data_IF_673293620527
#
_entry.id   IF_673293620527
#
_cell.length_a   1.000
_cell.length_b   1.000
_cell.length_c   1.000
_cell.angle_alpha   90.00
_cell.angle_beta   90.00
_cell.angle_gamma   90.00
#
_symmetry.space_group_name_H-M   'P 1'
#
loop_
_entity.id
_entity.type
_entity.pdbx_description
1 polymer ?
#
# COMPACT_ATOMS: atom_id res chain seq x y z
N UNK A 1 -13.25 -13.24 -8.03
CA UNK A 1 -13.27 -12.27 -7.18
C UNK A 1 -11.82 -13.09 -6.90
N UNK A 2 -11.00 -12.48 -6.26
CA UNK A 2 -9.92 -13.17 -5.17
C UNK A 2 -10.58 -13.21 -3.38
N UNK A 3 -10.73 -14.50 -3.24
CA UNK A 3 -11.19 -14.16 -2.00
C UNK A 3 -10.22 -13.79 -1.05
N UNK A 4 -10.21 -12.52 -0.18
CA UNK A 4 -9.32 -11.90 0.83
C UNK A 4 -8.44 -10.87 0.04
N UNK A 5 -8.90 -10.63 -1.27
CA UNK A 5 -7.66 -9.45 -1.89
C UNK A 5 -7.89 -7.83 -1.01
N UNK A 6 -6.84 -7.40 -0.80
CA UNK A 6 -6.64 -6.02 0.35
C UNK A 6 -6.61 -5.28 -0.91
N UNK A 7 -7.39 -3.89 -0.76
CA UNK A 7 -7.43 -2.84 -1.32
C UNK A 7 -6.11 -1.86 -1.28
N UNK A 8 -5.08 -1.86 -1.86
CA UNK A 8 -4.21 -0.87 -1.79
C UNK A 8 -4.74 0.43 -1.29
N UNK A 9 -5.54 0.67 -1.95
CA UNK A 9 -6.36 2.59 -1.54
C UNK A 9 -6.76 2.79 -0.37
N UNK A 10 -6.59 1.35 0.90
CA UNK A 10 -6.53 2.08 2.06
C UNK A 10 -5.46 2.70 2.74
N UNK A 11 -6.22 3.56 3.90
CA UNK A 11 -6.00 4.66 4.58
C UNK A 11 -5.65 4.15 6.24
N UNK A 12 -5.85 2.98 6.13
CA UNK A 12 -5.69 2.29 7.49
C UNK A 12 -4.41 1.77 7.68
N UNK A 13 -3.78 1.96 8.57
CA UNK A 13 -2.34 1.73 9.20
C UNK A 13 -2.63 0.32 9.58
N UNK A 14 -3.21 0.27 10.20
CA UNK A 14 -3.24 -1.40 11.09
C UNK A 14 -3.97 -2.14 10.02
N UNK A 15 -4.21 -2.27 8.63
CA UNK A 15 -4.50 -2.81 7.71
C UNK A 15 -3.66 -3.21 6.95
N UNK A 16 -2.79 -2.25 6.60
CA UNK A 16 -1.25 -2.71 5.71
C UNK A 16 -0.71 -3.36 6.91
N UNK A 17 -0.48 -3.02 8.47
CA UNK A 17 0.77 -3.81 9.20
C UNK A 17 -0.05 -5.04 9.20
N UNK A 18 -1.39 -5.49 9.37
CA UNK A 18 -1.73 -6.66 9.14
C UNK A 18 -0.98 -7.27 7.17
N UNK A 19 -1.35 -6.73 6.64
CA UNK A 19 -0.75 -7.34 4.92
C UNK A 19 0.68 -7.37 5.01
N UNK A 20 1.34 -6.63 5.81
CA UNK A 20 2.76 -6.39 5.25
C UNK A 20 3.19 -8.07 6.15
N UNK A 21 2.41 -7.88 7.72
CA UNK A 21 3.33 -8.83 8.62
C UNK A 21 2.78 -10.12 8.07
N UNK A 22 2.18 -10.63 7.21
CA UNK A 22 1.69 -11.53 6.53
C UNK A 22 2.42 -12.58 6.22
N UNK A 23 3.20 -11.99 5.52
CA UNK A 23 5.12 -13.07 5.03
C UNK A 23 5.57 -13.51 6.57
N UNK A 24 5.48 -13.34 8.16
CA UNK A 24 5.86 -13.44 9.26
C UNK A 24 6.62 -14.74 9.39
N UNK A 25 5.94 -16.27 9.00
CA UNK A 25 6.37 -17.24 9.26
C UNK A 25 6.58 -17.71 8.11
N UNK A 26 6.66 -17.11 6.99
CA UNK A 26 7.14 -17.71 5.91
C UNK A 26 8.45 -18.40 6.16
N UNK A 27 8.85 -19.37 5.99
CA UNK A 27 9.96 -20.54 6.03
C UNK A 27 11.23 -19.60 4.72
N UNK A 28 12.23 -19.60 4.90
CA UNK A 28 13.54 -19.00 4.04
C UNK A 28 14.53 -20.31 3.96
N UNK A 29 14.53 -20.52 3.05
CA UNK A 29 15.52 -22.04 2.77
C UNK A 29 17.27 -20.98 2.06
N UNK A 30 18.40 -21.32 2.85
CA UNK A 30 19.17 -20.98 2.19
C UNK A 30 19.81 -22.20 1.22
N UNK A 31 20.80 -21.40 0.44
CA UNK A 31 21.10 -22.63 -1.16
C UNK A 31 21.35 -23.27 -0.04
N UNK A 32 21.74 -24.88 -0.81
CA UNK A 32 22.29 -25.85 -0.28
C UNK A 32 21.65 -26.35 0.74
N UNK A 33 21.18 -25.51 1.56
CA UNK A 33 20.34 -26.31 2.93
C UNK A 33 18.92 -27.01 3.25
N UNK A 34 19.18 -28.06 4.00
CA UNK A 34 17.83 -28.23 4.32
C UNK A 34 16.76 -27.90 5.00
N UNK A 35 17.44 -27.59 6.38
CA UNK A 35 16.73 -26.71 7.07
C UNK A 35 16.28 -25.06 7.06
N UNK A 36 15.25 -24.77 8.16
CA UNK A 36 14.58 -23.49 7.28
C UNK A 36 15.82 -22.48 8.02
N UNK A 37 16.12 -21.36 7.68
CA UNK A 37 17.29 -20.38 8.52
C UNK A 37 16.27 -20.05 9.46
N UNK A 38 17.62 -19.89 10.20
CA UNK A 38 16.45 -19.09 11.40
C UNK A 38 16.21 -17.53 11.68
N UNK A 39 14.97 -17.40 11.81
CA UNK A 39 14.57 -15.81 12.08
C UNK A 39 14.18 -15.19 13.42
N UNK A 40 14.87 -14.28 13.51
CA UNK A 40 14.55 -13.20 14.46
C UNK A 40 13.01 -13.35 15.00
N UNK A 41 12.75 -13.98 16.31
CA UNK A 41 11.44 -14.02 16.72
C UNK A 41 10.91 -12.86 16.30
N UNK A 42 9.49 -12.58 15.95
CA UNK A 42 8.78 -10.97 15.59
C UNK A 42 8.93 -10.52 14.19
N UNK A 43 10.01 -11.18 13.98
CA UNK A 43 10.57 -10.30 12.28
C UNK A 43 9.82 -10.95 11.34
N UNK A 44 9.67 -10.22 10.37
CA UNK A 44 8.95 -10.62 9.89
C UNK A 44 9.69 -10.54 7.72
N UNK A 45 10.23 -11.86 6.96
CA UNK A 45 11.12 -11.58 6.24
C UNK A 45 10.70 -11.27 4.95
N UNK A 46 11.62 -10.22 4.39
CA UNK A 46 11.57 -10.06 2.73
C UNK A 46 12.44 -10.33 1.84
N UNK A 47 12.40 -11.44 1.35
CA UNK A 47 13.96 -12.40 0.76
C UNK A 47 13.21 -11.91 -1.13
N UNK A 48 14.06 -11.23 -1.56
CA UNK A 48 14.68 -10.88 -2.92
C UNK A 48 14.83 -12.70 -3.85
N UNK A 49 14.94 -12.86 -2.75
CA UNK A 49 15.74 -15.00 -3.20
C UNK A 49 15.00 -15.97 -2.87
N UNK A 50 14.24 -16.68 -4.13
CA UNK A 50 14.02 -18.01 -3.21
C UNK A 50 15.08 -18.99 -1.95
N UNK A 51 16.00 -18.52 -2.39
CA UNK A 51 16.92 -19.34 -1.75
C UNK A 51 18.73 -17.95 -1.74
N UNK A 52 18.63 -17.68 -0.49
CA UNK A 52 19.30 -16.83 -0.44
C UNK A 52 21.02 -17.64 -0.05
N UNK A 53 21.57 -16.88 0.03
CA UNK A 53 23.05 -17.95 -0.05
C UNK A 53 23.67 -17.65 1.78
N UNK A 54 23.30 -16.50 2.12
CA UNK A 54 23.83 -16.17 3.96
C UNK A 54 22.17 -16.01 4.46
N UNK A 55 22.37 -15.52 5.65
CA UNK A 55 21.62 -15.21 6.74
C UNK A 55 20.50 -14.18 6.71
N UNK A 56 19.50 -13.95 7.74
CA UNK A 56 18.81 -12.96 7.89
C UNK A 56 19.74 -11.80 8.38
N UNK A 57 19.23 -10.42 7.69
CA UNK A 57 19.78 -9.20 8.14
C UNK A 57 18.44 -8.51 8.42
N UNK A 58 18.69 -7.71 9.85
CA UNK A 58 17.84 -6.78 10.21
C UNK A 58 18.02 -5.30 9.78
N UNK A 59 19.11 -5.03 9.05
CA UNK A 59 19.76 -3.63 8.10
C UNK A 59 20.52 -2.92 9.53
N UNK A 60 20.99 -3.66 10.70
CA UNK A 60 21.70 -3.23 11.79
C UNK A 60 22.68 -4.04 12.27
N UNK A 61 22.55 -5.50 12.01
CA UNK A 61 23.81 -6.36 13.00
C UNK A 61 24.27 -7.39 11.89
N UNK A 62 24.01 -7.43 10.31
CA UNK A 62 24.83 -8.58 9.58
C UNK A 62 26.27 -8.51 9.71
N UNK A 63 26.73 -9.89 9.68
CA UNK A 63 27.74 -10.38 8.72
C UNK A 63 27.75 -9.24 8.02
N UNK A 64 29.03 -8.55 7.12
CA UNK A 64 29.06 -8.44 5.57
C UNK A 64 28.77 -9.51 4.68
N UNK A 65 28.90 -10.79 4.93
CA UNK A 65 28.47 -11.85 4.47
C UNK A 65 26.52 -12.01 4.08
N UNK A 66 26.06 -11.75 4.93
CA UNK A 66 24.44 -11.38 5.48
C UNK A 66 23.94 -10.11 4.69
N UNK A 67 24.86 -9.39 4.58
CA UNK A 67 24.81 -7.75 3.73
C UNK A 67 24.17 -8.36 2.51
N UNK A 68 25.35 -8.44 1.89
CA UNK A 68 25.61 -8.95 0.87
C UNK A 68 24.84 -10.13 -0.17
N UNK A 69 24.67 -11.28 0.72
CA UNK A 69 24.31 -12.53 0.13
C UNK A 69 22.90 -13.08 0.75
N UNK A 70 22.74 -12.48 2.14
CA UNK A 70 21.82 -12.81 2.55
C UNK A 70 20.07 -12.36 2.33
N UNK A 71 19.22 -12.25 3.42
CA UNK A 71 17.83 -11.45 3.30
C UNK A 71 17.48 -10.17 3.95
N UNK A 72 16.47 -9.29 3.44
CA UNK A 72 16.44 -8.27 4.26
C UNK A 72 14.84 -9.12 5.57
N UNK A 73 14.71 -8.64 6.48
CA UNK A 73 13.75 -9.01 7.81
C UNK A 73 13.21 -7.65 8.63
N UNK A 74 12.24 -7.32 8.16
CA UNK A 74 11.09 -6.05 9.27
C UNK A 74 10.80 -7.00 10.61
N UNK A 75 11.16 -5.67 11.68
CA UNK A 75 10.77 -5.66 13.00
C UNK A 75 9.43 -5.16 13.08
N UNK A 76 8.54 -5.57 14.39
CA UNK A 76 7.31 -4.81 14.55
C UNK A 76 7.30 -3.35 13.68
N UNK A 77 8.34 -2.81 14.73
CA UNK A 77 8.56 -1.88 14.50
C UNK A 77 8.77 -0.95 13.11
N UNK A 78 9.40 -1.06 12.32
CA UNK A 78 9.62 -1.01 10.76
C UNK A 78 8.39 -1.35 9.93
N UNK A 79 7.71 -2.53 10.31
CA UNK A 79 6.12 -2.85 9.46
C UNK A 79 5.27 -1.72 9.84
N UNK A 80 5.39 -1.29 11.36
CA UNK A 80 4.63 -0.22 12.02
C UNK A 80 5.08 1.16 11.35
N UNK A 81 6.28 1.44 10.77
CA UNK A 81 7.09 2.82 10.27
C UNK A 81 6.79 2.44 8.70
N UNK A 82 6.60 1.64 8.29
CA UNK A 82 6.23 1.45 6.44
C UNK A 82 4.97 1.47 6.31
N UNK A 83 4.30 0.65 7.18
CA UNK A 83 2.52 0.75 7.00
C UNK A 83 2.02 2.27 7.20
N UNK A 84 2.57 3.11 8.14
CA UNK A 84 2.37 4.74 8.64
C UNK A 84 2.68 5.39 7.11
N UNK A 85 4.29 5.10 6.50
CA UNK A 85 4.54 5.96 5.61
C UNK A 85 3.80 5.29 4.15
N UNK A 86 3.71 4.24 4.03
CA UNK A 86 2.89 3.66 2.81
C UNK A 86 1.13 4.80 2.74
N UNK A 87 0.60 4.33 3.97
CA UNK A 87 -0.62 5.39 3.90
C UNK A 87 -0.63 7.15 4.03
N UNK A 88 0.98 7.72 4.43
CA UNK A 88 0.91 8.86 4.80
C UNK A 88 1.04 9.35 2.70
N UNK A 89 1.78 8.35 2.43
CA UNK A 89 2.38 8.38 0.81
C UNK A 89 1.24 8.40 -0.40
N UNK A 90 0.34 7.21 0.40
CA UNK A 90 -1.28 7.17 -0.41
C UNK A 90 -2.00 8.66 0.01
N UNK A 91 -2.15 8.81 0.92
CA UNK A 91 -2.69 10.60 1.15
C UNK A 91 -2.26 12.01 0.32
N UNK A 92 -0.58 11.81 0.38
CA UNK A 92 0.01 12.81 -0.10
C UNK A 92 -0.55 12.58 -2.00
N UNK A 93 0.19 11.90 -2.62
CA UNK A 93 -0.51 11.81 -3.95
C UNK A 93 -2.12 11.45 -4.00
N UNK A 94 -3.15 11.08 -3.15
CA UNK A 94 -3.72 11.85 -3.25
C UNK A 94 -4.89 13.08 -3.66
N UNK A 95 -3.59 13.58 -2.73
CA UNK A 95 -4.11 15.36 -2.13
C UNK A 95 -3.18 16.51 -3.33
N UNK A 96 -2.81 15.56 -4.01
CA UNK A 96 -1.49 16.33 -5.29
C UNK A 96 -2.31 16.02 -6.78
N UNK A 97 -3.55 15.62 -6.96
CA UNK A 97 -4.41 14.97 -7.93
C UNK A 97 -5.60 16.10 -8.02
N UNK A 98 -5.96 16.44 -9.03
CA UNK A 98 -7.25 17.01 -9.38
C UNK A 98 -8.44 16.80 -10.78
N UNK A 99 -9.10 16.50 -10.31
CA UNK A 99 -10.15 15.98 -8.80
C UNK A 99 -9.25 14.75 -8.36
N UNK A 100 -9.04 14.95 -6.75
CA UNK A 100 -8.41 13.60 -6.21
C UNK A 100 -9.18 12.53 -6.16
N UNK A 101 -8.02 11.29 -7.07
CA UNK A 101 -8.44 10.44 -7.55
C UNK A 101 -7.86 9.03 -6.73
N UNK A 102 -8.83 7.75 -6.12
CA UNK A 102 -7.79 6.46 -5.92
C UNK A 102 -6.53 6.25 -7.04
N UNK A 103 -6.03 5.57 -7.24
CA UNK A 103 -5.36 4.36 -7.53
C UNK A 103 -6.16 3.62 -8.76
N UNK A 104 -6.28 4.09 -10.10
CA UNK A 104 -7.49 3.15 -10.92
C UNK A 104 -6.73 1.68 -11.40
N UNK A 105 -5.61 1.95 -11.11
CA UNK A 105 -4.33 0.37 -11.78
C UNK A 105 -3.70 0.16 -10.62
N UNK A 106 -3.20 -1.22 -10.51
CA UNK A 106 -1.63 -1.46 -10.01
C UNK A 106 -0.80 -0.76 -10.42
N UNK A 107 -0.51 -0.43 -11.90
CA UNK A 107 0.40 0.34 -12.37
C UNK A 107 0.59 1.85 -11.64
N UNK A 108 -1.09 2.21 -12.11
CA UNK A 108 -0.55 3.44 -11.00
C UNK A 108 0.26 3.80 -9.76
N UNK A 109 -0.24 2.84 -8.83
CA UNK A 109 0.24 2.70 -7.28
C UNK A 109 1.42 2.29 -7.35
N UNK A 110 2.18 1.31 -8.12
CA UNK A 110 3.62 0.83 -8.24
C UNK A 110 4.66 2.00 -9.26
N UNK A 111 3.50 2.41 -10.14
CA UNK A 111 5.13 3.23 -10.97
C UNK A 111 5.42 4.22 -10.12
N UNK A 112 6.06 5.40 -10.87
CA UNK A 112 6.59 6.32 -10.77
C UNK A 112 5.61 6.95 -11.29
N UNK A 113 5.13 8.38 -10.64
CA UNK A 113 4.33 9.69 -11.97
C UNK A 113 5.52 9.97 -13.37
N UNK A 114 5.00 10.35 -13.78
CA UNK A 114 5.54 11.36 -14.85
C UNK A 114 5.63 12.62 -15.10
N UNK A 115 5.74 12.78 -13.76
CA UNK A 115 5.84 14.61 -12.98
C UNK A 115 7.44 14.94 -12.79
N UNK A 116 7.43 16.00 -12.82
CA UNK A 116 8.68 17.00 -12.68
C UNK A 116 9.34 17.10 -10.38
N UNK A 117 7.85 16.61 -10.52
CA UNK A 117 7.67 16.33 -8.32
C UNK A 117 8.49 15.45 -7.84
N UNK A 118 8.40 15.46 -6.49
CA UNK A 118 9.12 14.23 -5.85
C UNK A 118 8.47 12.66 -6.07
N UNK A 119 6.60 12.98 -6.25
CA UNK A 119 6.54 11.58 -7.23
C UNK A 119 6.63 10.61 -8.50
N UNK A 120 7.78 11.96 -8.90
CA UNK A 120 8.30 11.77 -10.07
C UNK A 120 9.61 10.67 -9.87
N UNK A 121 10.09 10.61 -8.62
CA UNK A 121 11.44 9.44 -8.48
C UNK A 121 10.94 8.30 -8.25
N UNK A 122 9.98 7.94 -7.70
CA UNK A 122 9.59 6.47 -7.50
C UNK A 122 8.11 6.20 -7.17
N UNK A 123 8.06 4.75 -6.71
CA UNK A 123 6.01 4.78 -6.85
C UNK A 123 5.86 4.64 -5.17
N UNK A 124 5.00 4.39 -4.82
CA UNK A 124 3.81 4.61 -3.61
C UNK A 124 5.11 3.81 -2.09
N UNK A 125 5.29 2.23 -2.78
CA UNK A 125 5.76 1.76 -1.95
C UNK A 125 7.64 2.30 -1.58
N UNK A 126 8.44 2.25 -2.49
CA UNK A 126 9.05 2.79 -2.50
C UNK A 126 9.57 3.84 -1.77
N UNK A 127 8.49 4.61 -2.30
CA UNK A 127 8.75 6.29 -1.42
C UNK A 127 8.33 5.30 0.08
N UNK A 128 7.51 4.69 0.38
CA UNK A 128 7.38 4.90 1.89
C UNK A 128 8.65 3.95 2.34
N UNK A 129 9.12 3.03 1.70
CA UNK A 129 10.14 2.69 2.32
C UNK A 129 11.29 3.71 2.68
N UNK A 130 11.74 4.34 1.94
CA UNK A 130 12.38 5.76 1.77
C UNK A 130 12.32 6.81 3.00
N UNK A 131 10.99 7.07 3.25
CA UNK A 131 10.72 8.05 4.18
C UNK A 131 11.12 7.26 5.68
N UNK A 132 10.66 5.99 5.46
CA UNK A 132 10.30 5.36 6.72
C UNK A 132 12.07 5.04 7.42
N UNK A 133 13.14 5.23 6.33
CA UNK A 133 14.49 5.23 6.33
C UNK A 133 15.04 3.93 6.28
N UNK A 134 14.25 2.85 6.29
CA UNK A 134 14.54 0.91 6.56
C UNK A 134 15.95 0.90 5.92
N UNK A 135 16.17 1.30 5.44
CA UNK A 135 17.76 1.32 4.50
C UNK A 135 18.70 1.86 4.94
N UNK A 136 18.27 2.93 5.87
CA UNK A 136 19.64 3.73 6.68
C UNK A 136 20.91 2.94 6.98
N UNK A 137 20.41 1.62 7.71
CA UNK A 137 21.56 0.61 8.55
C UNK A 137 22.66 -0.30 7.46
N UNK A 138 22.11 0.16 5.96
CA UNK A 138 22.79 -0.66 5.16
C UNK A 138 23.67 0.27 4.26
N UNK A 139 23.18 1.64 4.47
CA UNK A 139 23.59 2.54 3.33
C UNK A 139 24.56 3.21 4.40
N UNK A 140 25.90 3.31 3.91
CA UNK A 140 26.85 4.23 4.51
C UNK A 140 27.48 5.16 3.15
N UNK A 141 28.37 6.13 4.16
CA UNK A 141 28.60 7.29 3.40
C UNK A 141 29.62 6.91 2.12
N UNK A 142 30.74 5.30 2.28
CA UNK A 142 31.16 5.19 1.22
C UNK A 142 30.28 4.85 0.06
N UNK A 143 29.12 4.27 0.17
CA UNK A 143 28.39 3.83 -1.02
C UNK A 143 27.15 4.73 -1.16
N UNK A 144 27.34 5.70 -0.72
CA UNK A 144 26.44 7.02 -1.42
C UNK A 144 26.86 7.61 -3.13
N UNK A 145 25.87 7.71 -3.64
CA UNK A 145 25.64 8.07 -4.62
C UNK A 145 25.78 9.43 -4.78
N UNK A 146 26.84 10.57 -4.46
CA UNK A 146 26.86 11.58 -4.21
C UNK A 146 26.43 12.62 -5.78
N UNK A 147 26.35 13.42 -5.77
CA UNK A 147 26.23 14.56 -6.95
C UNK A 147 26.82 14.97 -8.02
N UNK A 148 28.02 15.02 -7.20
CA UNK A 148 29.52 14.91 -8.01
C UNK A 148 30.05 13.81 -8.51
N UNK A 149 29.05 12.64 -8.53
CA UNK A 149 29.96 11.64 -9.06
C UNK A 149 29.09 11.27 -10.59
N UNK A 150 27.80 11.96 -10.57
CA UNK A 150 26.96 12.31 -11.87
C UNK A 150 27.20 13.43 -12.60
N UNK A 151 27.47 14.75 -12.40
CA UNK A 151 28.11 15.74 -12.73
C UNK A 151 29.04 15.90 -14.03
N UNK A 152 29.78 14.82 -13.83
CA UNK A 152 31.08 14.47 -14.89
C UNK A 152 32.67 15.15 -13.83
N UNK A 153 32.05 15.51 -12.96
CA UNK A 153 33.22 16.17 -12.29
C UNK A 153 34.82 14.95 -11.98
N UNK A 154 33.85 13.88 -11.38
CA UNK A 154 35.27 12.50 -11.33
C UNK A 154 35.59 12.11 -12.78
N UNK A 155 35.21 12.50 -13.80
CA UNK A 155 35.55 12.02 -14.96
C UNK A 155 34.43 10.42 -15.46
N UNK A 156 33.60 10.17 -14.19
CA UNK A 156 32.70 8.98 -14.42
C UNK A 156 31.40 9.16 -15.60
N UNK A 157 31.65 10.01 -16.30
CA UNK A 157 30.52 10.41 -17.27
C UNK A 157 29.58 11.46 -16.81
N UNK A 158 28.91 12.39 -17.63
CA UNK A 158 27.36 12.96 -17.26
C UNK A 158 26.43 12.36 -16.81
N UNK A 159 25.77 12.33 -16.42
CA UNK A 159 24.19 11.49 -16.38
C UNK A 159 23.07 13.18 -16.74
N UNK A 160 22.62 12.70 -17.67
CA UNK A 160 21.63 13.50 -18.19
C UNK A 160 20.69 14.33 -17.06
N UNK A 161 20.21 13.28 -16.39
CA UNK A 161 18.69 13.17 -15.22
C UNK A 161 19.07 12.82 -13.88
N UNK A 162 20.37 13.18 -13.09
CA UNK A 162 20.47 13.18 -11.67
C UNK A 162 20.15 12.89 -10.62
N UNK A 163 18.49 13.72 -10.92
CA UNK A 163 17.65 14.09 -9.77
C UNK A 163 16.73 12.38 -9.72
N UNK A 164 16.44 12.02 -10.32
CA UNK A 164 16.27 10.13 -11.39
C UNK A 164 16.54 9.97 -10.17
N UNK A 165 17.94 9.65 -9.62
CA UNK A 165 18.54 8.52 -8.64
C UNK A 165 18.07 9.46 -6.97
N UNK A 166 17.81 10.21 -6.99
CA UNK A 166 17.83 10.44 -5.62
C UNK A 166 16.32 9.93 -4.98
N UNK A 167 16.68 9.77 -3.74
CA UNK A 167 15.49 9.03 -2.95
C UNK A 167 14.34 10.13 -2.65
N UNK A 168 13.04 9.27 -2.36
CA UNK A 168 11.86 10.20 -2.59
C UNK A 168 12.03 11.25 -1.58
N UNK A 169 12.50 11.34 -0.43
CA UNK A 169 13.30 12.22 0.27
C UNK A 169 13.66 13.71 -0.50
N UNK A 170 14.76 13.41 -1.61
CA UNK A 170 15.46 14.34 -2.08
C UNK A 170 16.92 13.88 -1.68
N UNK A 171 17.04 13.00 -0.50
CA UNK A 171 18.42 12.68 -0.65
C UNK A 171 18.97 11.64 -1.65
N UNK A 172 20.77 11.80 -1.68
CA UNK A 172 20.99 11.14 -2.35
C UNK A 172 21.04 9.49 -1.72
N UNK A 173 20.73 8.64 -3.71
CA UNK A 173 20.91 6.93 -3.40
C UNK A 173 22.09 6.51 -2.93
N UNK A 174 22.21 5.01 -2.89
CA UNK A 174 23.43 4.17 -2.52
C UNK A 174 23.42 3.07 -3.28
N UNK A 175 24.45 2.87 -4.09
CA UNK A 175 25.48 1.67 -4.61
C UNK A 175 24.57 0.61 -3.55
N UNK A 176 24.41 0.65 -2.47
CA UNK A 176 23.80 -1.04 -1.69
C UNK A 176 22.31 -0.74 -2.07
N UNK A 177 22.03 -0.30 -2.94
CA UNK A 177 20.49 -0.46 -3.63
C UNK A 177 20.67 -2.24 -4.60
N UNK A 178 22.21 -2.22 -4.69
CA UNK A 178 22.30 -3.61 -5.40
C UNK A 178 22.20 -4.96 -4.50
N UNK A 179 22.54 -4.88 -2.98
CA UNK A 179 22.60 -5.78 -2.11
C UNK A 179 21.06 -6.29 -1.72
N UNK A 180 20.76 -7.79 -1.81
CA UNK A 180 19.71 -8.41 -1.42
C UNK A 180 19.18 -7.72 -0.19
N UNK A 181 19.34 -7.20 0.63
CA UNK A 181 19.31 -6.73 2.31
C UNK A 181 18.95 -5.41 2.13
N UNK A 182 19.21 -4.55 1.04
CA UNK A 182 18.87 -3.27 0.69
C UNK A 182 17.07 -3.44 0.52
N UNK A 183 16.20 -3.07 1.31
CA UNK A 183 14.40 -3.23 0.74
C UNK A 183 14.29 -2.43 -0.15
N UNK A 184 14.09 -2.97 -1.34
CA UNK A 184 13.46 -2.21 -2.28
C UNK A 184 11.48 -3.11 -2.29
N UNK A 185 11.10 -1.80 -3.06
CA UNK A 185 9.44 -2.00 -3.57
C UNK A 185 9.45 -3.57 -4.27
N UNK A 186 10.13 -4.04 -4.71
CA UNK A 186 10.25 -5.41 -5.55
C UNK A 186 9.79 -6.17 -4.64
N UNK A 187 10.97 -6.23 -3.42
CA UNK A 187 10.86 -7.65 -2.37
C UNK A 187 9.46 -7.27 -1.49
N UNK A 188 8.80 -6.30 -1.30
CA UNK A 188 7.72 -6.11 -0.19
C UNK A 188 6.41 -6.46 -1.77
N UNK A 189 6.79 -5.98 -3.22
CA UNK A 189 5.17 -6.43 -3.73
C UNK A 189 5.14 -8.30 -4.33
N UNK A 190 6.80 -8.41 -4.12
CA UNK A 190 6.83 -10.74 -3.91
C UNK A 190 5.82 -10.99 -2.98
N UNK A 191 5.89 -10.09 -1.60
CA UNK A 191 5.51 -11.10 -0.70
C UNK A 191 3.93 -10.41 -0.77
N UNK A 192 3.72 -9.51 -1.40
CA UNK A 192 1.69 -9.18 -1.52
C UNK A 192 1.14 -9.24 -2.41
N UNK A 193 2.07 -8.97 -3.52
CA UNK A 193 1.52 -9.03 -4.57
C UNK A 193 0.27 -9.61 -5.24
N UNK A 194 0.48 -11.08 -5.11
CA UNK A 194 -0.53 -12.54 -5.08
C UNK A 194 -2.21 -11.89 -5.05
N UNK A 195 -2.29 -11.06 -3.71
CA UNK A 195 -3.32 -11.30 -2.78
C UNK A 195 -3.90 -9.43 -3.07
N UNK A 196 -3.22 -8.21 -3.53
CA UNK A 196 -3.30 -6.74 -3.58
C UNK A 196 -4.17 -6.40 -4.93
N UNK A 197 -5.17 -5.38 -4.92
CA UNK A 197 -5.63 -5.16 -6.11
C UNK A 197 -5.90 -3.72 -5.43
N UNK A 198 -6.73 -2.89 -6.43
CA UNK A 198 -6.93 -1.55 -6.36
C UNK A 198 -8.82 -1.51 -6.42
N UNK A 199 -8.98 -2.26 -6.65
CA UNK A 199 -10.92 -2.40 -6.70
C UNK A 199 -11.45 -3.70 -5.63
N UNK A 200 -12.22 -2.97 -4.59
CA UNK A 200 -12.65 -3.49 -3.41
C UNK A 200 -14.46 -3.57 -4.02
N UNK A 201 -14.92 -4.65 -3.87
CA UNK A 201 -16.60 -5.14 -3.60
C UNK A 201 -16.71 -4.55 -1.67
N UNK A 202 -16.64 -4.67 -1.36
CA UNK A 202 -17.09 -3.74 0.02
C UNK A 202 -16.30 -2.52 0.54
N UNK A 203 -17.25 -1.93 1.14
CA UNK A 203 -17.43 -0.10 1.13
C UNK A 203 -17.59 0.03 2.28
N UNK A 204 -16.95 1.29 3.04
CA UNK A 204 -17.14 1.70 4.32
C UNK A 204 -17.38 3.35 4.33
N UNK A 205 -18.86 3.29 4.28
CA UNK A 205 -19.52 4.80 3.83
C UNK A 205 -19.43 5.24 5.16
N UNK A 206 -19.40 6.46 5.33
CA UNK A 206 -19.53 7.56 6.54
C UNK A 206 -20.67 8.55 6.16
N UNK A 207 -21.34 8.57 6.95
CA UNK A 207 -22.47 10.08 6.80
C UNK A 207 -22.52 11.34 7.54
N UNK A 208 -22.41 12.21 7.82
CA UNK A 208 -22.87 13.25 8.36
C UNK A 208 -24.10 13.97 7.92
N UNK A 209 -24.53 14.16 8.80
CA UNK A 209 -25.73 15.28 8.80
C UNK A 209 -26.28 15.92 10.32
N UNK A 210 -26.42 17.28 9.81
CA UNK A 210 -26.67 18.29 10.56
C UNK A 210 -28.63 18.93 10.50
N UNK A 211 -29.04 18.94 11.83
CA UNK A 211 -30.40 19.91 11.51
C UNK A 211 -30.18 21.05 12.00
N UNK A 212 -30.69 22.45 11.26
CA UNK A 212 -30.32 23.80 12.00
C UNK A 212 -31.59 24.03 12.72
N UNK A 213 -31.21 25.08 13.49
CA UNK A 213 -32.95 26.00 13.98
C UNK A 213 -32.94 27.05 12.37
N UNK A 214 -34.11 26.76 11.91
CA UNK A 214 -34.92 27.40 11.21
C UNK A 214 -34.87 28.79 11.16
N UNK A 215 -34.75 29.65 12.59
CA UNK A 215 -35.02 31.15 13.11
C UNK A 215 -33.08 31.71 12.74
N UNK A 216 -32.65 30.70 13.92
CA UNK A 216 -31.60 31.23 14.41
C UNK A 216 -29.96 30.87 13.50
N UNK A 217 -30.38 29.53 12.57
CA UNK A 217 -29.15 28.82 11.72
C UNK A 217 -28.40 28.18 12.74
N UNK A 218 -28.59 27.99 13.87
CA UNK A 218 -27.38 27.17 14.56
C UNK A 218 -27.81 25.92 14.25
N UNK A 219 -27.03 25.02 14.90
CA UNK A 219 -26.55 23.57 14.46
C UNK A 219 -27.61 22.76 15.70
N UNK A 220 -28.78 22.45 15.88
CA UNK A 220 -29.36 21.87 17.46
C UNK A 220 -29.20 20.54 17.24
N UNK A 221 -28.91 19.58 15.73
CA UNK A 221 -28.34 18.04 16.18
C UNK A 221 -27.49 18.32 15.46
N UNK A 222 -26.43 16.89 15.58
CA UNK A 222 -25.77 16.45 14.55
C UNK A 222 -26.06 14.65 14.57
N UNK A 223 -25.59 14.18 13.50
CA UNK A 223 -25.41 12.59 13.24
C UNK A 223 -24.57 12.10 12.44
N UNK A 224 -23.79 11.02 12.81
CA UNK A 224 -22.93 10.33 12.01
C UNK A 224 -22.95 8.89 12.08
N UNK A 225 -23.36 8.27 10.71
CA UNK A 225 -23.26 7.06 10.57
C UNK A 225 -21.91 6.40 9.71
N UNK A 226 -21.61 5.32 9.96
CA UNK A 226 -21.18 4.19 9.52
C UNK A 226 -21.56 2.88 8.91
N UNK A 227 -21.70 2.92 7.48
CA UNK A 227 -22.25 1.90 6.80
C UNK A 227 -21.30 0.45 6.30
N UNK A 228 -21.14 -0.59 6.28
CA UNK A 228 -20.27 -1.36 6.06
C UNK A 228 -21.56 -2.31 4.20
N UNK A 229 -20.86 -1.36 3.18
CA UNK A 229 -21.39 -2.12 2.00
C UNK A 229 -21.20 -3.09 1.41
N UNK A 230 -21.72 -4.18 0.70
CA UNK A 230 -20.55 -5.20 0.02
C UNK A 230 -21.66 -5.10 -1.56
N UNK A 231 -20.73 -5.41 -2.06
CA UNK A 231 -21.35 -5.66 -3.73
C UNK A 231 -21.20 -7.35 -4.18
N UNK A 232 -22.19 -7.86 -4.88
CA UNK A 232 -22.18 -8.81 -5.09
C UNK A 232 -22.42 -9.08 -6.77
N UNK A 233 -22.08 -10.02 -7.28
CA UNK A 233 -21.70 -10.46 -8.89
C UNK A 233 -23.24 -10.75 -9.33
N UNK A 234 -24.21 -10.87 -8.38
CA UNK A 234 -25.65 -11.04 -8.69
C UNK A 234 -26.46 -9.75 -9.16
N UNK A 235 -26.55 -9.43 -10.28
CA UNK A 235 -27.53 -8.89 -11.12
C UNK A 235 -29.25 -8.57 -10.35
N UNK A 236 -29.58 -7.30 -10.50
CA UNK A 236 -30.48 -6.27 -10.34
C UNK A 236 -31.88 -6.08 -10.78
N UNK A 237 -32.58 -6.38 -11.17
CA UNK A 237 -34.07 -5.60 -12.07
C UNK A 237 -34.52 -4.49 -11.53
N UNK A 238 -35.05 -3.55 -11.96
CA UNK A 238 -36.74 -2.68 -11.41
C UNK A 238 -37.73 -3.43 -11.50
N UNK A 239 -37.96 -3.92 -10.65
CA UNK A 239 -39.63 -4.55 -10.57
C UNK A 239 -41.02 -3.66 -10.39
N UNK A 240 -40.54 -2.40 -10.09
CA UNK A 240 -41.25 -1.35 -9.92
C UNK A 240 -41.75 -0.22 -10.68
N UNK A 241 -42.38 0.22 -11.27
CA UNK A 241 -43.02 1.79 -11.76
C UNK A 241 -42.01 3.38 -11.35
N UNK A 242 -41.56 3.02 -9.88
CA UNK A 242 -40.97 3.93 -9.62
C UNK A 242 -39.68 3.43 -8.50
N UNK A 243 -38.57 4.50 -9.12
CA UNK A 243 -37.13 4.02 -7.64
C UNK A 243 -37.39 4.23 -6.85
N UNK A 244 -38.28 4.57 -6.56
CA UNK A 244 -38.94 5.46 -4.71
C UNK A 244 -39.15 3.98 -3.98
N UNK A 245 -39.90 3.06 -4.44
CA UNK A 245 -40.21 2.18 -4.25
C UNK A 245 -39.04 1.27 -3.37
N UNK A 246 -38.72 0.94 -2.16
CA UNK A 246 -37.94 -0.14 -1.13
C UNK A 246 -37.73 -1.51 -2.17
N UNK A 247 -38.64 -1.46 -3.19
CA UNK A 247 -39.04 -3.04 -3.63
C UNK A 247 -38.94 -2.84 -5.37
N UNK A 248 -37.97 -1.97 -5.34
CA UNK A 248 -37.48 -1.57 -6.89
C UNK A 248 -36.44 -2.29 -7.61
N UNK A 249 -35.47 -2.77 -6.77
CA UNK A 249 -34.80 -3.70 -7.06
C UNK A 249 -34.66 -4.79 -6.92
N UNK A 250 -35.30 -5.77 -7.75
CA UNK A 250 -35.00 -7.12 -7.37
C UNK A 250 -34.25 -7.77 -7.78
N UNK A 251 -33.47 -8.92 -6.98
CA UNK A 251 -32.60 -9.87 -8.05
C UNK A 251 -33.52 -11.23 -9.06
N UNK A 252 -32.61 -11.13 -10.38
CA UNK A 252 -32.99 -12.00 -10.86
C UNK A 252 -33.49 -13.42 -10.99
N UNK A 253 -35.26 -13.36 -11.06
CA UNK A 253 -35.49 -15.08 -11.41
C UNK A 253 -35.23 -15.63 -12.56
N UNK A 254 -34.98 -17.16 -12.68
CA UNK A 254 -34.36 -17.99 -13.93
C UNK A 254 -35.30 -17.51 -14.93
N UNK A 255 -36.90 -16.85 -14.77
CA UNK A 255 -37.74 -16.19 -16.37
C UNK A 255 -37.10 -14.58 -16.76
N UNK A 256 -35.78 -14.07 -15.84
CA UNK A 256 -35.45 -12.69 -15.85
C UNK A 256 -34.95 -12.39 -17.02
N UNK A 257 -34.89 -10.96 -17.60
CA UNK A 257 -34.57 -10.10 -18.38
C UNK A 257 -32.82 -11.16 -19.18
N UNK A 258 -32.43 -11.29 -19.82
CA UNK A 258 -31.52 -12.01 -21.19
C UNK A 258 -30.34 -11.06 -20.37
N UNK A 259 -30.71 -9.47 -20.42
CA UNK A 259 -29.33 -8.63 -20.06
C UNK A 259 -29.90 -7.85 -19.02
N UNK A 260 -29.23 -8.32 -17.70
CA UNK A 260 -29.51 -8.08 -16.60
C UNK A 260 -28.17 -6.44 -16.29
N UNK A 261 -28.96 -5.37 -16.06
CA UNK A 261 -28.08 -4.10 -15.78
C UNK A 261 -27.70 -4.03 -14.14
N UNK A 262 -26.69 -3.58 -13.82
CA UNK A 262 -25.98 -3.19 -12.35
C UNK A 262 -26.18 -4.23 -11.82
N UNK A 263 -25.29 -4.08 -10.43
CA UNK A 263 -25.42 -5.08 -9.54
C UNK A 263 -25.33 -5.23 -8.07
N UNK A 264 -26.04 -5.80 -7.48
CA UNK A 264 -27.15 -6.09 -5.98
C UNK A 264 -25.57 -5.74 -5.62
N UNK A 265 -25.82 -4.42 -3.95
CA UNK A 265 -25.41 -3.82 -3.20
C UNK A 265 -25.82 -4.84 -1.96
N UNK A 266 -25.26 -5.18 -0.76
CA UNK A 266 -26.16 -5.17 0.31
C UNK A 266 -25.64 -4.48 1.75
N UNK A 267 -26.07 -3.84 2.58
CA UNK A 267 -25.67 -3.53 3.58
C UNK A 267 -25.23 -4.27 4.66
N UNK A 268 -24.39 -4.72 5.01
CA UNK A 268 -24.43 -5.75 6.16
C UNK A 268 -24.23 -5.59 7.19
N UNK A 269 -23.39 -4.09 7.72
CA UNK A 269 -24.01 -3.59 8.83
C UNK A 269 -23.96 -1.84 9.09
N UNK A 270 -24.96 -1.52 10.08
CA UNK A 270 -24.96 0.08 10.14
C UNK A 270 -24.98 0.61 11.51
N UNK A 271 -24.04 1.09 12.04
CA UNK A 271 -24.03 1.69 13.22
C UNK A 271 -23.88 3.17 13.68
N UNK A 272 -24.14 3.96 14.00
CA UNK A 272 -24.41 5.31 14.73
C UNK A 272 -22.75 5.49 15.34
N UNK A 273 -22.05 6.46 15.15
CA UNK A 273 -20.46 7.13 15.49
C UNK A 273 -20.56 8.36 16.73
N UNK A 274 -19.81 8.29 17.60
CA UNK A 274 -19.64 9.45 18.06
C UNK A 274 -19.22 10.58 17.19
N UNK A 275 -18.58 11.94 17.64
CA UNK A 275 -18.18 12.71 16.86
C UNK A 275 -16.36 12.51 16.41
N UNK A 276 -16.58 12.09 18.08
CA UNK A 276 -14.62 11.67 18.20
C UNK A 276 -14.11 10.24 17.38
N UNK A 277 -15.44 9.60 16.49
CA UNK A 277 -14.93 8.43 15.78
C UNK A 277 -14.81 8.50 14.63
N UNK A 278 -15.09 9.61 14.30
CA UNK A 278 -14.85 10.24 12.69
C UNK A 278 -14.08 10.13 12.11
#
# INVERSE_FOLDING_TARGET
MVKGSFNVNSTSVAAWRAVLSGARDSAIYQSGEAAESPLTAGNTPFSRFTQPVAGESTGSSGSANDEWAGFRSLSDSEIESLATEIVAEIRRRLSSTSPNRPYLSLSDFVNRELTKSDFGRTGVIQAAIDRAGLNQGISTSNSAILESSLDGTFGNGEFPEPENILLADGSEGSASMSAPTYLMQADVLQAIGSFISVRSDTFRIRSYGQSLDPISGQVVAKAWYEAIVQRFPEPVNPSSDSPENPDYWTALDSSGDPQPFGRRFKVLSIRQLSEDDV
#
